data_IF_361226282179
#
_entry.id   IF_361226282179
#
_cell.length_a   1.000
_cell.length_b   1.000
_cell.length_c   1.000
_cell.angle_alpha   90.00
_cell.angle_beta   90.00
_cell.angle_gamma   90.00
#
_symmetry.space_group_name_H-M   'P 1'
#
loop_
_entity.id
_entity.type
_entity.pdbx_description
1 polymer ?
#
# COMPACT_ATOMS: atom_id res chain seq x y z
N UNK A 1 52.99 -16.96 7.57
CA UNK A 1 54.23 -17.21 8.52
C UNK A 1 54.26 -16.72 9.98
N UNK A 2 54.18 -17.47 10.60
CA UNK A 2 53.78 -16.77 12.43
C UNK A 2 54.85 -16.01 13.15
N UNK A 3 54.76 -15.35 14.10
CA UNK A 3 55.33 -15.82 15.51
C UNK A 3 54.86 -14.94 16.40
N UNK A 4 53.82 -15.26 17.30
CA UNK A 4 53.64 -15.03 18.49
C UNK A 4 54.67 -14.33 19.58
N UNK A 5 54.67 -13.43 20.52
CA UNK A 5 55.87 -13.20 21.31
C UNK A 5 55.45 -13.71 22.44
N UNK A 6 56.59 -14.38 23.21
CA UNK A 6 56.21 -14.66 24.20
C UNK A 6 55.88 -14.30 26.15
N UNK A 7 54.90 -15.43 26.49
CA UNK A 7 54.71 -15.22 28.06
C UNK A 7 56.14 -15.38 28.60
N UNK A 8 56.38 -14.25 29.71
CA UNK A 8 57.58 -14.67 30.53
C UNK A 8 56.95 -15.13 32.48
N UNK A 9 57.58 -16.11 32.73
CA UNK A 9 56.80 -16.54 33.80
C UNK A 9 57.92 -16.16 34.16
N UNK A 10 57.51 -15.33 35.69
CA UNK A 10 57.91 -14.94 36.60
C UNK A 10 58.06 -15.69 37.94
N UNK A 11 59.16 -16.51 38.55
CA UNK A 11 59.56 -17.42 39.07
C UNK A 11 58.84 -16.92 40.67
N UNK A 12 58.35 -18.14 40.92
CA UNK A 12 57.75 -18.59 42.39
C UNK A 12 58.91 -18.70 43.77
N UNK A 13 59.60 -18.11 44.73
CA UNK A 13 59.93 -17.92 45.40
C UNK A 13 59.30 -17.88 47.03
N UNK A 14 58.68 -19.21 47.38
CA UNK A 14 58.54 -19.21 48.62
C UNK A 14 58.83 -18.74 50.10
N UNK A 15 58.74 -17.16 50.57
CA UNK A 15 59.07 -17.06 51.87
C UNK A 15 58.11 -17.19 52.79
N UNK A 16 57.89 -18.66 53.63
CA UNK A 16 57.17 -18.87 54.83
C UNK A 16 57.76 -17.51 55.64
N UNK A 17 57.02 -16.70 56.20
CA UNK A 17 56.99 -15.72 57.67
C UNK A 17 55.68 -15.16 58.05
N UNK A 18 55.08 -15.78 59.14
CA UNK A 18 53.97 -14.58 60.55
C UNK A 18 52.54 -14.88 60.11
N UNK A 19 52.04 -15.04 60.39
CA UNK A 19 50.39 -14.89 60.33
C UNK A 19 50.55 -13.60 61.50
N UNK A 20 49.94 -12.42 61.29
CA UNK A 20 49.82 -11.01 61.79
C UNK A 20 48.19 -10.62 60.91
N UNK A 21 47.44 -10.86 61.75
CA UNK A 21 45.62 -10.96 61.63
C UNK A 21 45.21 -9.17 61.26
N UNK A 22 45.95 -8.74 60.38
CA UNK A 22 45.18 -7.93 59.53
C UNK A 22 43.41 -7.95 58.74
N UNK A 23 42.19 -7.39 59.71
CA UNK A 23 41.07 -7.94 59.12
C UNK A 23 41.36 -7.07 57.62
N UNK A 24 41.34 -7.49 56.72
CA UNK A 24 41.13 -6.50 54.76
C UNK A 24 39.69 -5.97 55.02
N UNK A 25 39.45 -4.79 55.82
CA UNK A 25 38.91 -3.47 54.99
C UNK A 25 38.70 -4.25 53.37
N UNK A 26 37.84 -4.76 53.17
CA UNK A 26 37.96 -5.10 51.54
C UNK A 26 36.60 -3.47 51.04
N UNK A 27 37.72 -2.46 50.34
CA UNK A 27 37.24 -1.50 49.53
C UNK A 27 36.38 -2.48 48.35
N UNK A 28 34.88 -2.64 48.30
CA UNK A 28 34.69 -2.92 47.29
C UNK A 28 35.16 -2.01 46.31
N UNK A 29 35.90 -1.85 45.05
CA UNK A 29 35.88 -0.86 43.86
C UNK A 29 34.85 -1.37 43.30
N UNK A 30 33.64 -0.63 43.46
CA UNK A 30 32.81 -0.65 42.78
C UNK A 30 33.54 0.19 41.29
N UNK A 31 33.64 -0.90 40.40
CA UNK A 31 34.33 -0.31 38.63
C UNK A 31 32.34 0.71 38.61
N UNK A 32 32.69 1.29 38.94
CA UNK A 32 31.31 2.07 38.02
C UNK A 32 32.27 2.63 36.44
N UNK A 33 30.99 1.67 35.46
CA UNK A 33 31.40 1.38 33.94
C UNK A 33 31.38 3.52 33.57
N UNK A 34 32.76 3.18 32.94
CA UNK A 34 33.06 4.54 31.95
C UNK A 34 31.52 5.06 31.46
N UNK A 35 31.37 6.27 31.87
CA UNK A 35 30.14 7.06 31.15
C UNK A 35 30.62 6.52 29.37
N UNK A 36 29.35 5.99 28.42
CA UNK A 36 29.98 6.05 27.01
C UNK A 36 29.88 7.35 26.81
N UNK A 37 31.06 7.80 25.83
CA UNK A 37 31.14 8.98 25.07
C UNK A 37 31.13 8.64 23.24
N UNK A 38 30.67 9.87 22.55
CA UNK A 38 30.80 9.31 20.84
C UNK A 38 31.83 8.65 20.64
N UNK A 39 33.17 8.89 21.14
CA UNK A 39 34.16 8.21 21.04
C UNK A 39 34.14 6.84 20.73
N UNK A 40 33.41 6.16 21.44
CA UNK A 40 32.95 4.70 21.89
C UNK A 40 32.44 4.21 20.44
N UNK A 41 31.78 4.46 19.57
CA UNK A 41 30.95 4.17 18.63
C UNK A 41 32.07 4.49 16.93
N UNK A 42 31.70 3.36 16.10
CA UNK A 42 32.47 3.27 15.42
C UNK A 42 32.17 4.60 14.04
N UNK A 43 31.06 5.11 14.28
CA UNK A 43 30.28 6.39 13.51
C UNK A 43 29.04 6.62 13.77
N UNK A 44 29.08 8.00 14.06
CA UNK A 44 27.59 9.02 14.62
C UNK A 44 27.39 9.86 13.03
N UNK A 45 26.23 10.44 13.69
CA UNK A 45 25.81 11.01 12.43
C UNK A 45 25.28 12.52 13.37
N UNK A 46 25.64 13.86 13.35
CA UNK A 46 25.10 15.03 13.56
C UNK A 46 23.45 15.00 13.87
N UNK A 47 22.63 15.26 14.42
CA UNK A 47 21.00 15.71 14.61
C UNK A 47 20.78 17.49 14.96
N UNK A 48 20.51 17.78 13.50
CA UNK A 48 19.99 19.35 14.07
C UNK A 48 18.83 19.65 14.27
N UNK A 49 18.75 20.07 15.63
CA UNK A 49 17.18 20.63 16.39
C UNK A 49 17.12 22.23 15.83
N UNK A 50 15.82 22.52 15.50
CA UNK A 50 15.36 23.57 15.17
C UNK A 50 15.00 24.86 16.23
N UNK A 51 14.16 24.00 17.17
CA UNK A 51 13.46 24.34 17.91
C UNK A 51 14.37 23.97 19.58
N UNK A 52 13.97 24.83 20.74
CA UNK A 52 14.08 24.44 22.13
C UNK A 52 13.09 23.69 22.86
N UNK A 53 13.45 22.52 23.08
CA UNK A 53 11.93 21.73 23.36
C UNK A 53 12.82 20.69 24.43
N UNK A 54 12.00 20.16 25.65
CA UNK A 54 12.04 19.22 26.37
C UNK A 54 12.28 18.04 25.83
N UNK A 55 11.76 17.36 24.87
CA UNK A 55 11.18 16.15 24.05
C UNK A 55 11.63 16.61 22.60
N UNK A 56 12.42 15.82 22.05
CA UNK A 56 12.85 15.87 20.38
C UNK A 56 12.33 14.49 20.03
N UNK A 57 11.39 14.85 18.37
CA UNK A 57 11.18 13.48 17.99
C UNK A 57 12.15 13.70 16.30
N UNK A 58 12.51 12.71 15.85
CA UNK A 58 14.20 13.02 14.94
C UNK A 58 13.79 11.62 13.90
N UNK A 59 13.63 12.01 12.79
CA UNK A 59 13.89 11.12 11.66
C UNK A 59 15.14 10.57 11.77
N UNK A 60 15.18 8.78 12.42
CA UNK A 60 16.62 8.36 12.04
C UNK A 60 17.01 8.58 11.03
N UNK A 61 18.70 8.96 10.93
CA UNK A 61 19.21 9.34 9.29
C UNK A 61 19.24 7.50 8.74
N UNK A 62 19.59 8.36 7.79
CA UNK A 62 19.63 6.07 6.87
C UNK A 62 20.72 5.69 6.86
N UNK A 63 21.90 5.93 7.60
CA UNK A 63 23.16 5.73 7.72
C UNK A 63 23.29 5.31 8.83
N UNK A 64 22.28 5.06 9.66
CA UNK A 64 22.09 4.56 10.95
C UNK A 64 21.75 3.14 10.30
N UNK A 65 20.72 3.01 9.73
CA UNK A 65 20.52 2.02 9.40
C UNK A 65 21.08 0.96 8.58
N UNK A 66 22.05 1.42 7.97
CA UNK A 66 23.25 0.58 7.11
C UNK A 66 24.49 0.21 7.75
N UNK A 67 24.86 0.86 8.88
CA UNK A 67 26.14 0.29 9.79
C UNK A 67 25.42 -0.46 11.12
N UNK A 68 24.42 -0.36 11.14
CA UNK A 68 24.08 -1.04 12.48
C UNK A 68 24.61 -2.38 12.38
N UNK A 69 25.27 -3.00 13.76
CA UNK A 69 25.29 -4.67 13.74
C UNK A 69 24.02 -5.17 14.13
N UNK A 70 23.06 -4.54 14.06
CA UNK A 70 21.42 -5.17 14.91
C UNK A 70 20.69 -4.97 14.26
N UNK A 71 19.48 -5.10 13.95
CA UNK A 71 17.99 -5.09 13.67
C UNK A 71 17.44 -4.10 14.53
N UNK A 72 17.55 -4.47 15.29
CA UNK A 72 16.92 -3.78 16.73
C UNK A 72 17.21 -2.32 16.65
N UNK A 73 18.56 -2.12 16.15
CA UNK A 73 18.85 -0.83 16.75
C UNK A 73 19.86 -0.67 18.48
N UNK A 74 20.01 -2.05 18.80
CA UNK A 74 20.17 -1.80 20.24
C UNK A 74 22.11 -1.05 20.75
N UNK A 75 22.67 -1.15 19.30
CA UNK A 75 24.07 -0.26 19.53
C UNK A 75 24.00 1.16 19.21
N UNK A 76 22.91 1.25 18.85
CA UNK A 76 22.08 3.01 18.70
C UNK A 76 22.24 3.38 20.25
N UNK A 77 23.33 4.59 20.03
CA UNK A 77 22.85 5.62 21.07
C UNK A 77 22.78 7.18 20.68
N UNK A 78 22.43 7.74 21.26
CA UNK A 78 21.94 9.99 21.40
C UNK A 78 22.91 10.25 22.78
N UNK A 79 23.70 11.08 21.75
CA UNK A 79 24.72 11.84 23.10
C UNK A 79 23.85 13.68 22.59
N UNK A 80 23.85 14.46 23.54
CA UNK A 80 23.15 15.90 23.31
C UNK A 80 25.07 16.54 23.02
N UNK A 81 24.77 17.36 23.32
CA UNK A 81 25.92 18.63 22.61
C UNK A 81 27.08 18.73 23.97
N UNK A 82 27.07 17.89 24.45
CA UNK A 82 28.46 18.10 25.96
C UNK A 82 28.73 16.72 26.14
N UNK A 83 28.49 15.98 24.87
CA UNK A 83 28.93 14.94 24.75
C UNK A 83 27.95 13.64 26.04
N UNK A 84 26.95 13.98 26.87
CA UNK A 84 26.31 12.95 27.61
C UNK A 84 25.22 12.44 26.73
N UNK A 85 25.12 10.78 27.24
CA UNK A 85 24.06 9.95 26.88
C UNK A 85 23.09 10.63 26.93
N UNK A 86 21.85 10.62 26.13
CA UNK A 86 20.57 11.20 26.67
C UNK A 86 19.52 9.50 26.50
N UNK A 87 18.18 9.36 27.25
CA UNK A 87 17.43 8.45 27.08
C UNK A 87 16.65 8.98 25.84
N UNK A 88 16.26 8.10 25.18
CA UNK A 88 15.93 8.00 23.99
C UNK A 88 14.67 7.07 23.73
N UNK A 89 13.71 6.93 22.87
CA UNK A 89 12.90 5.66 22.48
C UNK A 89 12.89 5.61 21.18
N UNK A 90 13.01 4.46 20.88
CA UNK A 90 13.17 4.43 19.40
C UNK A 90 11.56 3.41 19.07
N UNK A 91 10.62 4.34 17.89
CA UNK A 91 9.47 3.82 17.08
C UNK A 91 9.63 3.52 15.98
N UNK A 92 9.33 2.39 15.91
CA UNK A 92 9.33 1.53 14.02
C UNK A 92 8.11 3.14 13.52
N UNK A 93 8.39 3.44 12.25
CA UNK A 93 7.37 4.31 11.76
C UNK A 93 6.48 3.18 11.12
N UNK A 94 5.09 3.06 11.72
CA UNK A 94 4.20 2.35 10.84
C UNK A 94 3.96 2.52 9.89
N UNK A 95 4.11 2.45 8.72
CA UNK A 95 3.73 2.63 7.20
C UNK A 95 2.57 2.26 7.37
N UNK A 96 1.62 3.13 6.96
CA UNK A 96 -0.07 3.14 7.28
C UNK A 96 -0.32 1.45 6.21
N UNK A 97 -0.50 0.58 7.17
CA UNK A 97 -1.06 -0.57 5.88
C UNK A 97 -2.47 -0.56 5.91
N UNK A 98 -1.94 0.10 4.29
CA UNK A 98 -3.12 0.24 3.28
C UNK A 98 -4.38 -0.56 3.41
N UNK A 99 -5.48 -0.26 4.27
CA UNK A 99 -6.22 -1.78 4.57
C UNK A 99 -7.25 -2.07 3.45
N UNK A 100 -6.89 -2.93 2.40
CA UNK A 100 -7.35 -3.20 1.11
C UNK A 100 -9.03 -3.46 1.68
N UNK A 101 -9.72 -3.05 1.78
CA UNK A 101 -11.34 -2.99 1.96
C UNK A 101 -12.30 -3.60 0.67
N UNK A 102 -12.64 -4.63 0.62
CA UNK A 102 -13.72 -5.31 -0.85
C UNK A 102 -14.77 -4.68 -0.31
N UNK A 103 -15.98 -4.04 -1.26
CA UNK A 103 -17.45 -3.60 -0.68
C UNK A 103 -18.04 -4.28 -2.15
N UNK A 104 -19.05 -5.23 -2.43
CA UNK A 104 -19.70 -5.76 -2.69
C UNK A 104 -20.43 -4.63 -3.71
N UNK A 105 -20.98 -5.10 -4.50
CA UNK A 105 -21.28 -3.92 -5.85
C UNK A 105 -22.83 -4.92 -6.05
N UNK A 106 -23.89 -4.50 -5.95
CA UNK A 106 -24.53 -4.84 -7.00
C UNK A 106 -25.04 -5.04 -8.59
N UNK A 107 -25.37 -5.50 -9.19
CA UNK A 107 -25.26 -5.58 -10.66
C UNK A 107 -26.87 -5.72 -11.52
N UNK A 108 -26.89 -4.62 -12.09
CA UNK A 108 -27.71 -4.34 -13.01
C UNK A 108 -27.61 -4.85 -14.52
N UNK A 109 -28.04 -5.25 -15.06
CA UNK A 109 -27.85 -5.36 -16.52
C UNK A 109 -28.64 -4.21 -17.30
N UNK A 110 -28.45 -3.61 -18.42
CA UNK A 110 -29.28 -2.79 -18.86
C UNK A 110 -28.86 -2.90 -20.45
N UNK A 111 -29.96 -2.69 -21.09
CA UNK A 111 -30.51 -2.67 -22.33
C UNK A 111 -30.05 -1.80 -22.88
N UNK A 112 -29.66 -1.27 -24.33
CA UNK A 112 -28.89 -0.04 -24.25
C UNK A 112 -29.59 0.32 -26.11
N UNK A 113 -30.50 1.55 -25.82
CA UNK A 113 -30.91 2.49 -27.10
C UNK A 113 -29.85 3.12 -28.14
N UNK A 114 -29.46 3.15 -28.78
CA UNK A 114 -28.36 4.34 -29.06
C UNK A 114 -29.34 5.06 -30.44
N UNK A 115 -29.16 6.44 -29.62
CA UNK A 115 -30.27 7.12 -30.72
C UNK A 115 -28.72 8.10 -31.40
N UNK A 116 -28.20 7.60 -32.53
CA UNK A 116 -26.98 8.28 -33.04
C UNK A 116 -28.06 9.88 -33.67
N UNK A 117 -27.28 10.63 -33.26
CA UNK A 117 -26.90 11.89 -33.75
C UNK A 117 -26.86 11.71 -34.99
N UNK A 118 -27.53 12.82 -35.77
CA UNK A 118 -27.64 12.63 -37.36
C UNK A 118 -26.45 14.09 -37.95
N UNK A 119 -25.82 15.17 -37.32
CA UNK A 119 -24.85 16.37 -36.87
C UNK A 119 -23.51 15.55 -36.49
N UNK A 120 -22.57 15.70 -37.52
CA UNK A 120 -20.85 15.06 -36.99
C UNK A 120 -20.16 15.73 -36.04
N UNK A 121 -21.17 17.07 -35.40
CA UNK A 121 -20.43 18.23 -34.12
C UNK A 121 -21.00 17.44 -32.72
N UNK A 122 -22.34 16.71 -32.68
CA UNK A 122 -23.41 16.54 -31.42
C UNK A 122 -22.81 14.91 -31.34
N UNK A 123 -22.67 15.09 -30.26
CA UNK A 123 -22.44 13.65 -28.82
C UNK A 123 -23.58 12.79 -29.30
N UNK A 124 -23.31 11.65 -29.20
CA UNK A 124 -24.87 10.63 -29.63
C UNK A 124 -25.15 10.55 -28.04
N UNK A 125 -26.04 10.38 -28.33
CA UNK A 125 -27.04 10.07 -26.63
C UNK A 125 -27.55 9.05 -26.93
N UNK A 126 -27.13 8.10 -25.93
CA UNK A 126 -26.84 6.58 -25.68
C UNK A 126 -28.38 6.55 -24.57
N UNK A 127 -29.32 5.79 -24.40
CA UNK A 127 -30.07 5.43 -23.72
C UNK A 127 -29.88 4.07 -23.41
N UNK A 128 -29.33 3.40 -21.54
CA UNK A 128 -29.66 2.84 -21.18
C UNK A 128 -31.19 2.61 -20.34
N UNK A 129 -31.68 1.63 -20.51
CA UNK A 129 -32.80 0.71 -19.84
C UNK A 129 -32.46 -0.10 -19.12
N UNK A 130 -32.70 -0.16 -17.90
CA UNK A 130 -33.28 -1.50 -16.71
C UNK A 130 -34.40 -2.37 -16.93
N UNK A 131 -34.44 -3.41 -16.80
CA UNK A 131 -35.60 -4.33 -16.32
C UNK A 131 -36.31 -3.46 -15.54
N UNK A 132 -35.87 -2.89 -14.36
CA UNK A 132 -36.90 -2.38 -13.07
C UNK A 132 -37.00 -1.16 -13.87
N UNK A 133 -36.83 -0.85 -14.77
CA UNK A 133 -37.34 0.68 -15.41
C UNK A 133 -36.79 1.92 -15.14
N UNK A 134 -35.01 1.68 -14.43
CA UNK A 134 -34.20 2.83 -14.50
C UNK A 134 -33.67 3.36 -16.69
N UNK A 135 -33.80 4.33 -16.35
CA UNK A 135 -33.42 5.13 -17.57
C UNK A 135 -32.09 6.22 -17.37
N UNK A 136 -31.06 5.72 -18.00
CA UNK A 136 -29.89 6.80 -17.75
C UNK A 136 -29.49 6.99 -19.38
N UNK A 137 -29.31 8.34 -19.37
CA UNK A 137 -28.51 8.81 -20.74
C UNK A 137 -27.28 9.29 -20.61
N UNK A 138 -26.53 8.63 -21.57
CA UNK A 138 -24.97 8.72 -21.48
C UNK A 138 -24.69 9.81 -22.85
N UNK A 139 -23.72 10.62 -23.02
CA UNK A 139 -23.32 11.25 -24.33
C UNK A 139 -22.01 10.79 -24.41
N UNK A 140 -21.54 10.08 -25.38
CA UNK A 140 -20.73 9.42 -25.86
C UNK A 140 -20.34 9.73 -27.36
N UNK A 141 -18.47 10.20 -27.59
CA UNK A 141 -18.13 10.80 -28.31
C UNK A 141 -18.29 9.55 -29.73
N UNK A 142 -18.07 9.37 -30.72
CA UNK A 142 -18.08 8.19 -31.59
C UNK A 142 -19.21 7.43 -31.36
N UNK A 143 -18.71 6.10 -32.57
CA UNK A 143 -20.02 4.99 -32.76
C UNK A 143 -20.05 3.81 -32.45
N UNK A 144 -20.68 3.96 -31.30
CA UNK A 144 -20.73 3.03 -30.20
C UNK A 144 -21.37 1.55 -30.80
N UNK A 145 -21.19 0.69 -31.54
CA UNK A 145 -21.83 -0.22 -32.26
C UNK A 145 -22.32 -1.19 -30.93
N UNK A 146 -23.19 -1.50 -30.42
CA UNK A 146 -23.33 -2.82 -30.00
C UNK A 146 -22.39 -2.55 -28.33
N UNK A 147 -22.41 -1.95 -27.55
CA UNK A 147 -21.93 -2.14 -26.03
C UNK A 147 -22.76 -2.69 -25.48
N UNK A 148 -22.72 -3.85 -24.07
CA UNK A 148 -23.50 -4.32 -23.24
C UNK A 148 -23.28 -2.79 -21.93
N UNK A 149 -23.85 -3.02 -21.09
CA UNK A 149 -24.05 -2.04 -19.98
C UNK A 149 -23.97 -2.67 -18.58
N UNK A 150 -23.64 -2.54 -17.65
CA UNK A 150 -23.81 -2.86 -16.09
C UNK A 150 -24.36 -1.63 -15.64
N UNK A 151 -25.21 -1.30 -14.78
CA UNK A 151 -25.37 -0.49 -13.40
C UNK A 151 -24.83 -1.19 -12.53
N UNK A 152 -23.75 -0.79 -11.86
CA UNK A 152 -23.49 -1.19 -10.26
C UNK A 152 -23.62 -0.20 -9.22
N UNK A 153 -24.37 -0.98 -8.16
CA UNK A 153 -24.30 -0.13 -7.15
C UNK A 153 -24.11 -0.55 -5.30
N UNK A 154 -23.56 0.28 -4.63
CA UNK A 154 -22.90 0.20 -3.65
C UNK A 154 -24.34 0.30 -2.35
N UNK A 155 -24.23 -0.98 -2.20
CA UNK A 155 -25.57 -0.82 -1.39
C UNK A 155 -25.74 0.80 -0.08
N UNK A 156 -27.02 0.61 0.24
CA UNK A 156 -26.93 2.23 0.86
C UNK A 156 -26.56 2.06 2.13
N UNK A 157 -26.57 1.31 3.33
CA UNK A 157 -26.05 1.22 4.49
C UNK A 157 -24.47 1.32 4.54
N UNK A 158 -23.65 0.91 3.52
CA UNK A 158 -22.29 1.39 3.45
C UNK A 158 -21.49 2.41 3.63
N UNK A 159 -20.58 3.11 3.84
CA UNK A 159 -20.15 3.92 4.64
C UNK A 159 -18.62 4.07 3.61
N UNK A 160 -18.58 5.17 2.85
CA UNK A 160 -17.40 4.95 1.84
C UNK A 160 -16.63 6.41 2.35
N UNK A 161 -16.09 6.21 3.47
CA UNK A 161 -14.47 6.86 3.96
C UNK A 161 -13.71 7.47 2.76
N UNK A 162 -13.21 6.35 1.99
CA UNK A 162 -11.64 6.43 1.58
C UNK A 162 -12.08 6.15 0.09
N UNK A 163 -13.29 6.30 -0.12
CA UNK A 163 -13.24 6.08 -2.10
C UNK A 163 -12.92 4.56 -2.74
N UNK A 164 -13.25 4.41 -3.83
CA UNK A 164 -13.01 3.11 -4.37
C UNK A 164 -11.53 3.73 -4.78
N UNK A 165 -10.79 2.72 -4.90
CA UNK A 165 -9.38 3.09 -6.17
C UNK A 165 -9.65 1.68 -7.14
N UNK A 166 -10.27 0.84 -7.13
CA UNK A 166 -10.31 0.00 -8.26
C UNK A 166 -11.69 -0.78 -8.41
N UNK A 167 -12.23 -1.12 -9.48
CA UNK A 167 -13.57 -1.68 -9.84
C UNK A 167 -12.82 -3.67 -9.84
N UNK A 168 -13.09 -4.44 -9.33
CA UNK A 168 -12.52 -5.41 -9.42
C UNK A 168 -14.02 -6.54 -9.91
N UNK A 169 -13.61 -7.36 -11.02
CA UNK A 169 -15.02 -8.11 -11.34
C UNK A 169 -14.63 -9.15 -11.70
N UNK A 170 -15.30 -10.42 -11.40
CA UNK A 170 -15.30 -11.55 -11.47
C UNK A 170 -16.09 -12.32 -12.11
N UNK A 171 -15.61 -12.91 -13.19
CA UNK A 171 -16.64 -13.63 -14.06
C UNK A 171 -16.10 -15.38 -14.35
N UNK A 172 -17.11 -16.84 -14.83
CA UNK A 172 -16.71 -17.92 -15.01
C UNK A 172 -15.49 -17.74 -16.08
N UNK A 173 -14.64 -18.61 -15.69
CA UNK A 173 -13.35 -18.73 -16.67
C UNK A 173 -13.78 -19.27 -17.91
N UNK A 174 -13.83 -18.53 -18.84
CA UNK A 174 -13.91 -18.73 -20.42
C UNK A 174 -13.12 -19.92 -20.89
N UNK A 175 -13.93 -20.76 -22.48
CA UNK A 175 -13.52 -21.58 -22.77
C UNK A 175 -12.70 -21.31 -24.37
N UNK A 176 -12.46 -20.36 -24.11
CA UNK A 176 -11.04 -19.67 -25.09
C UNK A 176 -10.39 -18.42 -24.30
N UNK A 177 -9.56 -17.99 -24.61
CA UNK A 177 -8.69 -16.53 -24.53
C UNK A 177 -9.97 -15.34 -24.40
N UNK A 178 -10.22 -14.49 -23.86
CA UNK A 178 -11.27 -13.47 -23.62
C UNK A 178 -10.10 -11.97 -23.21
N UNK A 179 -10.45 -10.98 -24.22
CA UNK A 179 -10.56 -9.85 -23.76
C UNK A 179 -11.29 -9.21 -23.79
N UNK A 180 -11.31 -7.87 -23.95
CA UNK A 180 -12.70 -6.49 -24.31
C UNK A 180 -12.04 -5.31 -23.46
N UNK A 181 -12.33 -4.32 -24.09
CA UNK A 181 -12.32 -2.85 -23.97
C UNK A 181 -13.68 -3.13 -22.76
N UNK A 182 -13.28 -1.81 -21.73
CA UNK A 182 -14.47 -1.32 -21.19
C UNK A 182 -14.87 -0.13 -20.80
N UNK A 183 -15.60 1.39 -20.67
CA UNK A 183 -14.97 2.32 -19.95
C UNK A 183 -16.08 2.54 -18.69
N UNK A 184 -16.15 2.92 -17.78
CA UNK A 184 -16.12 3.40 -16.22
C UNK A 184 -16.95 4.66 -15.99
N UNK A 185 -18.24 4.57 -15.91
CA UNK A 185 -18.57 5.73 -15.03
C UNK A 185 -18.75 6.07 -14.05
N UNK A 186 -19.14 6.65 -13.19
CA UNK A 186 -19.38 6.99 -11.92
C UNK A 186 -20.57 8.20 -11.34
N UNK A 187 -21.71 7.86 -10.53
CA UNK A 187 -23.01 9.03 -10.48
C UNK A 187 -23.13 9.37 -9.28
N UNK A 188 -23.69 10.32 -8.61
CA UNK A 188 -24.21 10.20 -7.11
C UNK A 188 -25.67 10.56 -7.22
N UNK A 189 -26.21 10.67 -8.19
CA UNK A 189 -27.54 10.94 -8.39
C UNK A 189 -28.38 10.52 -9.88
N UNK A 190 -27.66 9.29 -10.25
CA UNK A 190 -27.91 8.11 -11.81
C UNK A 190 -28.41 9.13 -12.99
N UNK A 191 -28.15 10.89 -12.86
CA UNK A 191 -28.32 11.45 -13.70
C UNK A 191 -27.17 12.05 -14.38
N UNK A 192 -26.25 12.58 -13.77
CA UNK A 192 -24.92 12.75 -14.45
C UNK A 192 -23.64 12.11 -13.94
N UNK A 193 -23.30 11.69 -14.92
CA UNK A 193 -22.06 10.41 -15.29
C UNK A 193 -20.63 10.64 -15.53
N UNK A 194 -19.64 10.99 -14.64
CA UNK A 194 -18.53 11.47 -14.72
C UNK A 194 -17.44 10.28 -15.25
N UNK A 195 -17.17 10.55 -16.25
CA UNK A 195 -15.64 8.86 -16.96
C UNK A 195 -14.65 9.08 -16.15
N UNK A 196 -14.98 7.86 -15.78
CA UNK A 196 -13.53 7.47 -14.72
C UNK A 196 -12.22 6.63 -15.24
N UNK A 197 -12.70 5.76 -16.14
CA UNK A 197 -11.68 4.94 -16.88
C UNK A 197 -12.64 5.09 -18.59
N UNK A 198 -11.66 5.02 -19.64
CA UNK A 198 -11.66 4.93 -20.95
C UNK A 198 -11.36 3.88 -21.50
N UNK A 199 -11.63 2.91 -22.54
CA UNK A 199 -10.95 2.08 -22.69
C UNK A 199 -10.15 1.08 -22.16
N UNK A 200 -10.48 0.94 -20.99
CA UNK A 200 -9.66 -0.19 -19.82
C UNK A 200 -9.73 -1.51 -20.64
N UNK A 201 -8.77 -2.14 -20.17
CA UNK A 201 -8.66 -3.63 -20.83
C UNK A 201 -8.93 -4.80 -19.49
N UNK A 202 -9.69 -5.90 -19.89
CA UNK A 202 -9.90 -6.91 -19.50
C UNK A 202 -9.86 -8.24 -19.85
N UNK A 203 -9.20 -8.87 -19.52
CA UNK A 203 -8.62 -10.19 -20.34
C UNK A 203 -8.70 -11.12 -19.05
N UNK A 204 -8.74 -12.84 -19.68
CA UNK A 204 -8.61 -13.68 -19.35
C UNK A 204 -7.83 -14.81 -20.44
N UNK A 205 -6.64 -14.72 -20.27
CA UNK A 205 -5.55 -15.35 -21.26
C UNK A 205 -5.08 -16.66 -20.74
N UNK A 206 -4.88 -17.70 -21.76
CA UNK A 206 -4.15 -19.34 -20.92
C UNK A 206 -3.54 -19.28 -22.70
N UNK A 207 -1.96 -19.79 -22.04
CA UNK A 207 -1.06 -20.40 -22.64
C UNK A 207 -0.15 -21.60 -21.92
N UNK A 208 -0.57 -22.33 -22.68
CA UNK A 208 -0.31 -24.32 -21.93
C UNK A 208 -0.69 -24.26 -20.74
N UNK A 209 0.39 -23.79 -19.35
CA UNK A 209 -0.25 -24.02 -18.27
C UNK A 209 -0.56 -22.64 -17.61
N UNK A 210 -0.05 -21.52 -18.53
CA UNK A 210 -0.07 -20.47 -17.79
C UNK A 210 -1.58 -19.37 -18.11
N UNK A 211 -2.04 -18.59 -17.26
CA UNK A 211 -2.85 -17.78 -17.44
C UNK A 211 -2.37 -16.26 -16.63
N UNK A 212 -3.00 -15.23 -17.53
CA UNK A 212 -2.96 -13.87 -17.65
C UNK A 212 -4.43 -13.09 -16.96
N UNK A 213 -4.54 -12.83 -16.32
CA UNK A 213 -5.84 -12.25 -15.76
C UNK A 213 -5.85 -11.02 -14.96
N UNK A 214 -6.38 -9.96 -15.89
CA UNK A 214 -7.07 -8.05 -15.82
C UNK A 214 -8.34 -8.65 -15.78
N UNK A 215 -8.61 -8.16 -14.62
CA UNK A 215 -9.98 -8.34 -13.76
C UNK A 215 -10.48 -7.11 -12.91
N UNK A 216 -9.82 -6.32 -13.34
CA UNK A 216 -9.86 -4.87 -11.98
C UNK A 216 -9.67 -3.36 -13.30
N UNK A 217 -10.29 -2.28 -12.93
CA UNK A 217 -10.59 -1.44 -13.61
C UNK A 217 -9.94 0.00 -12.65
N UNK A 218 -8.90 0.25 -13.10
CA UNK A 218 -8.04 1.18 -11.74
C UNK A 218 -9.06 2.56 -12.14
N UNK A 219 -9.07 2.85 -10.52
CA UNK A 219 -10.04 4.57 -10.75
C UNK A 219 -9.02 5.36 -10.12
N UNK A 220 -8.68 6.68 -10.96
CA UNK A 220 -7.96 7.55 -11.15
C UNK A 220 -8.31 8.17 -9.47
N UNK A 221 -7.12 8.62 -8.58
CA UNK A 221 -7.24 8.93 -7.37
C UNK A 221 -7.41 10.69 -7.30
N UNK A 222 -6.94 11.60 -8.67
CA UNK A 222 -7.33 12.49 -8.71
C UNK A 222 -8.83 13.07 -8.74
N UNK A 223 -9.86 11.92 -9.23
CA UNK A 223 -11.08 12.12 -9.51
C UNK A 223 -12.23 12.48 -8.09
N UNK A 224 -12.68 13.65 -8.40
CA UNK A 224 -13.73 13.96 -6.97
C UNK A 224 -15.05 12.93 -6.85
N UNK A 225 -15.64 11.82 -7.71
CA UNK A 225 -16.06 10.97 -7.87
C UNK A 225 -16.15 9.70 -7.57
N UNK A 226 -14.77 9.63 -6.76
CA UNK A 226 -14.13 8.25 -6.26
C UNK A 226 -15.26 7.42 -5.09
N UNK A 227 -16.29 8.63 -4.66
CA UNK A 227 -17.24 8.14 -3.50
C UNK A 227 -18.44 8.23 -4.13
N UNK A 228 -18.62 8.16 -5.33
CA UNK A 228 -19.81 7.26 -5.88
C UNK A 228 -20.62 6.10 -5.27
N UNK A 229 -21.92 5.90 -5.13
CA UNK A 229 -22.76 4.84 -5.03
C UNK A 229 -22.99 4.36 -6.45
N UNK A 230 -23.19 4.99 -7.22
CA UNK A 230 -23.51 3.86 -8.74
C UNK A 230 -22.27 4.10 -9.54
N UNK A 231 -22.13 3.19 -10.38
CA UNK A 231 -21.63 2.60 -11.24
C UNK A 231 -21.76 2.66 -12.78
N UNK A 232 -21.29 2.73 -13.52
CA UNK A 232 -22.15 2.75 -14.98
C UNK A 232 -20.59 1.81 -15.66
N UNK A 233 -20.52 0.21 -15.93
CA UNK A 233 -19.48 -0.50 -16.70
C UNK A 233 -20.27 -0.74 -17.89
N UNK A 234 -19.43 0.14 -19.28
CA UNK A 234 -19.67 -0.05 -20.67
C UNK A 234 -18.75 -1.02 -21.20
N UNK A 235 -19.20 -1.86 -21.49
CA UNK A 235 -18.54 -2.87 -22.57
C UNK A 235 -18.51 -2.70 -24.11
N UNK A 236 -17.31 -1.98 -24.64
CA UNK A 236 -17.05 -1.98 -26.06
C UNK A 236 -16.87 -3.86 -26.64
N UNK A 237 -18.15 -3.58 -27.66
CA UNK A 237 -18.73 -4.56 -28.25
C UNK A 237 -17.48 -4.70 -29.35
N UNK A 238 -16.29 -5.80 -29.81
CA UNK A 238 -15.70 -6.16 -30.71
C UNK A 238 -16.60 -7.14 -31.15
N UNK A 239 -17.78 -7.57 -31.55
CA UNK A 239 -18.54 -8.04 -32.43
C UNK A 239 -17.75 -9.68 -32.25
N UNK A 240 -17.22 -10.55 -31.93
CA UNK A 240 -16.46 -11.47 -31.90
C UNK A 240 -15.86 -12.43 -31.10
N UNK A 241 -16.00 -12.03 -29.98
CA UNK A 241 -16.03 -13.13 -28.00
C UNK A 241 -17.44 -13.01 -27.91
N UNK A 242 -17.80 -14.02 -27.61
CA UNK A 242 -19.22 -13.98 -26.74
C UNK A 242 -18.66 -13.63 -25.10
N UNK A 243 -18.64 -11.99 -24.57
CA UNK A 243 -18.61 -11.82 -23.51
C UNK A 243 -18.72 -12.47 -22.61
N UNK A 244 -17.98 -12.99 -21.61
CA UNK A 244 -18.50 -13.61 -20.54
C UNK A 244 -19.44 -12.90 -19.97
N UNK A 245 -20.52 -14.26 -19.33
CA UNK A 245 -21.80 -13.46 -18.69
C UNK A 245 -20.56 -13.00 -17.22
N UNK A 246 -20.88 -11.80 -17.09
CA UNK A 246 -20.74 -11.31 -15.72
C UNK A 246 -21.79 -11.62 -14.78
N UNK A 247 -21.05 -13.05 -13.93
CA UNK A 247 -21.52 -13.19 -12.87
C UNK A 247 -23.10 -12.69 -12.64
N UNK A 248 -24.25 -13.14 -12.59
CA UNK A 248 -25.48 -12.68 -11.43
C UNK A 248 -24.92 -12.75 -10.48
N UNK A 249 -25.30 -11.53 -9.77
CA UNK A 249 -25.69 -11.51 -8.29
C UNK A 249 -25.80 -12.98 -7.89
N UNK A 250 -25.19 -13.58 -7.32
CA UNK A 250 -25.22 -14.37 -6.26
C UNK A 250 -26.22 -13.95 -4.85
N UNK A 251 -27.40 -14.17 -5.17
CA UNK A 251 -28.38 -13.75 -3.94
C UNK A 251 -28.15 -15.19 -2.74
N UNK A 252 -27.39 -14.64 -1.73
CA UNK A 252 -27.50 -15.49 -0.25
C UNK A 252 -28.85 -15.30 0.43
#
# INVERSE_FOLDING_TARGET
MMFLKDITMLTFRLRAGLAMLCLPFAFSVQAEDAPLTPMDFYQGAEVSSYETSPFYRLTLPESVYLNTAWPDLRDVRVFNNAGKAVTFALSQVDTPKTEQKVIPLHIFPMAMNVVKSTTEEAKNKVTLKSSNGVEINLYQDGDSASATSFLLQVDEGTKLDSGFNQILLSWDRPKNNWQTKVSLYSSEDLKEWDKQAENAPLMDLTSGTERLLLNHIDINGYNTSRNSRYWLLVIEGDGNAASPLLPKPKVW
#
